data_IF_312307000163
#
_entry.id   IF_312307000163
#
_cell.length_a   1.000
_cell.length_b   1.000
_cell.length_c   1.000
_cell.angle_alpha   90.00
_cell.angle_beta   90.00
_cell.angle_gamma   90.00
#
_symmetry.space_group_name_H-M   'P 1'
#
loop_
_entity.id
_entity.type
_entity.pdbx_description
1 polymer ?
#
# COMPACT_ATOMS: atom_id res chain seq x y z
N UNK A 1 -15.89 17.58 11.03
CA UNK A 1 -15.78 16.66 9.30
C UNK A 1 -14.47 16.03 8.70
N UNK A 2 -13.90 15.45 8.69
CA UNK A 2 -12.20 15.07 8.05
C UNK A 2 -12.26 15.90 6.92
N UNK A 3 -10.91 16.45 6.97
CA UNK A 3 -10.83 16.87 5.32
C UNK A 3 -10.62 16.11 4.19
N UNK A 4 -11.88 16.02 2.74
CA UNK A 4 -10.96 15.45 1.83
C UNK A 4 -9.68 15.33 1.23
N UNK A 5 -9.26 14.18 1.21
CA UNK A 5 -7.81 13.83 0.63
C UNK A 5 -8.16 14.61 -0.78
N UNK A 6 -7.14 15.15 -1.29
CA UNK A 6 -7.17 15.78 -2.09
C UNK A 6 -6.68 14.95 -3.59
N UNK A 7 -7.76 15.11 -4.53
CA UNK A 7 -7.56 14.08 -5.43
C UNK A 7 -6.06 13.73 -6.06
N UNK A 8 -5.19 15.04 -6.35
CA UNK A 8 -4.37 15.23 -7.24
C UNK A 8 -3.36 14.37 -6.24
N UNK A 9 -2.86 14.79 -4.77
CA UNK A 9 -2.15 14.19 -4.06
C UNK A 9 -2.72 12.40 -4.07
N UNK A 10 -3.89 12.16 -3.83
CA UNK A 10 -4.10 10.42 -3.87
C UNK A 10 -3.70 9.99 -5.31
N UNK A 11 -3.72 10.39 -6.33
CA UNK A 11 -3.63 9.69 -7.92
C UNK A 11 -1.81 9.64 -8.22
N UNK A 12 -1.53 10.99 -7.66
CA UNK A 12 0.39 11.38 -7.56
C UNK A 12 0.77 10.14 -6.97
N UNK A 13 0.39 9.79 -5.67
CA UNK A 13 0.53 8.89 -4.98
C UNK A 13 0.58 7.73 -4.76
N UNK A 14 -0.81 7.14 -5.64
CA UNK A 14 -1.31 5.91 -6.54
C UNK A 14 -0.17 5.79 -7.77
N UNK A 15 0.17 6.39 -8.56
CA UNK A 15 0.83 6.35 -9.98
C UNK A 15 2.10 6.00 -9.33
N UNK A 16 2.65 6.60 -8.72
CA UNK A 16 4.03 6.81 -7.88
C UNK A 16 4.82 5.43 -7.28
N UNK A 17 3.25 4.65 -6.65
CA UNK A 17 3.10 3.24 -6.44
C UNK A 17 3.41 2.48 -6.96
N UNK A 18 2.70 2.67 -8.40
CA UNK A 18 2.71 1.84 -9.55
C UNK A 18 3.84 1.15 -10.09
N UNK A 19 4.87 2.81 -10.86
CA UNK A 19 5.94 2.70 -11.22
C UNK A 19 6.99 2.33 -10.21
N UNK A 20 6.79 2.69 -9.02
CA UNK A 20 8.10 2.33 -8.20
C UNK A 20 7.89 0.87 -8.16
N UNK A 21 7.26 0.19 -7.51
CA UNK A 21 7.02 -0.70 -7.19
C UNK A 21 6.81 -1.69 -8.14
N UNK A 22 6.24 -1.57 -9.33
CA UNK A 22 6.51 -2.37 -10.40
C UNK A 22 8.17 -2.15 -11.37
N UNK A 23 8.52 -1.55 -11.10
CA UNK A 23 10.48 -1.04 -11.33
C UNK A 23 10.81 -2.06 -10.64
N UNK A 24 10.60 -2.24 -9.30
CA UNK A 24 11.03 -2.77 -8.01
C UNK A 24 11.21 -3.84 -8.65
N UNK A 25 10.03 -4.85 -8.67
CA UNK A 25 9.87 -6.44 -8.91
C UNK A 25 9.91 -6.80 -10.55
N UNK A 26 10.01 -5.94 -11.15
CA UNK A 26 11.00 -6.63 -12.47
C UNK A 26 12.72 -6.57 -12.14
N UNK A 27 13.32 -6.12 -11.26
CA UNK A 27 14.81 -5.83 -10.84
C UNK A 27 14.74 -6.96 -9.83
N UNK A 28 13.64 -7.14 -9.18
CA UNK A 28 13.81 -7.93 -7.60
C UNK A 28 13.66 -9.70 -8.48
N UNK A 29 13.42 -9.37 -9.60
CA UNK A 29 13.08 -10.90 -10.31
C UNK A 29 13.90 -11.15 -11.43
N UNK A 30 14.94 -10.55 -11.08
CA UNK A 30 16.03 -10.42 -13.02
C UNK A 30 17.18 -11.78 -13.42
N UNK A 31 16.95 -12.72 -12.27
CA UNK A 31 17.06 -14.30 -12.82
C UNK A 31 15.97 -14.82 -12.85
N UNK A 32 15.15 -14.25 -13.63
CA UNK A 32 13.21 -15.47 -13.78
C UNK A 32 13.53 -14.65 -15.14
N UNK A 33 12.83 -15.99 -16.22
CA UNK A 33 12.54 -15.46 -17.52
C UNK A 33 11.64 -14.24 -17.65
N UNK A 34 11.92 -13.77 -18.97
CA UNK A 34 11.07 -12.06 -19.40
C UNK A 34 9.72 -12.04 -19.02
N UNK A 35 9.05 -13.09 -19.39
CA UNK A 35 7.62 -13.59 -18.99
C UNK A 35 7.50 -12.94 -17.45
N UNK A 36 7.74 -14.01 -17.30
CA UNK A 36 7.41 -14.08 -15.59
C UNK A 36 8.13 -12.61 -14.90
N UNK A 37 9.45 -12.21 -15.18
CA UNK A 37 9.42 -10.78 -14.77
C UNK A 37 8.76 -9.67 -15.51
N UNK A 38 7.95 -9.69 -16.11
CA UNK A 38 6.96 -8.42 -16.71
C UNK A 38 5.71 -9.01 -16.03
N UNK A 39 5.17 -10.21 -15.85
CA UNK A 39 3.85 -10.48 -14.90
C UNK A 39 3.88 -9.64 -13.83
N UNK A 40 5.78 -10.15 -12.96
CA UNK A 40 5.96 -9.81 -11.57
C UNK A 40 5.38 -8.11 -11.54
N UNK A 41 5.70 -7.63 -12.54
CA UNK A 41 6.10 -6.13 -12.28
C UNK A 41 4.87 -5.53 -12.56
N UNK A 42 4.21 -5.89 -13.47
CA UNK A 42 2.53 -5.44 -13.68
C UNK A 42 1.80 -5.80 -12.55
N UNK A 43 1.87 -7.13 -12.29
CA UNK A 43 0.96 -7.54 -10.92
C UNK A 43 1.46 -6.40 -9.21
N UNK A 44 2.87 -6.25 -9.19
CA UNK A 44 2.88 -5.57 -8.11
C UNK A 44 2.91 -4.05 -8.27
N UNK A 45 3.05 -3.52 -9.71
CA UNK A 45 2.34 -2.18 -9.87
C UNK A 45 1.13 -1.92 -8.99
N UNK A 46 0.13 -2.57 -10.24
CA UNK A 46 -0.86 -2.78 -9.67
C UNK A 46 -1.44 -2.68 -8.71
N UNK A 47 -1.12 -4.20 -7.86
CA UNK A 47 -1.28 -4.18 -6.77
C UNK A 47 -0.57 -3.25 -5.81
N UNK A 48 0.47 -2.56 -5.78
CA UNK A 48 0.57 -1.40 -4.90
C UNK A 48 -0.18 -0.14 -5.06
N UNK A 49 -0.42 0.07 -6.31
CA UNK A 49 -1.83 1.28 -6.96
C UNK A 49 -2.91 0.95 -5.99
N UNK A 50 -3.70 -0.14 -6.43
CA UNK A 50 -4.96 -0.29 -5.90
C UNK A 50 -4.55 -0.56 -4.01
N UNK A 51 -3.74 -0.88 -3.14
CA UNK A 51 -3.45 -0.83 -1.90
C UNK A 51 -3.37 0.68 -1.76
N UNK A 52 -2.57 1.67 -2.48
CA UNK A 52 -2.57 3.03 -2.20
C UNK A 52 -3.93 3.94 -1.92
N UNK A 53 -4.50 3.35 -3.04
CA UNK A 53 -6.10 3.94 -3.12
C UNK A 53 -7.27 3.47 -1.96
N UNK A 54 -6.70 2.11 -1.81
CA UNK A 54 -7.58 1.50 -0.86
C UNK A 54 -7.20 2.12 0.36
N UNK A 55 -5.87 2.19 1.20
CA UNK A 55 -5.33 2.74 2.05
C UNK A 55 -5.65 3.74 2.36
N UNK A 56 -5.82 5.41 1.19
CA UNK A 56 -6.08 6.52 1.41
C UNK A 56 -7.62 6.09 2.01
N UNK A 57 -8.20 5.45 1.49
CA UNK A 57 -9.70 5.21 1.57
C UNK A 57 -10.43 5.10 2.88
N UNK A 58 -10.04 3.48 3.58
CA UNK A 58 -9.66 3.58 4.83
C UNK A 58 -9.63 4.10 5.93
N UNK A 59 -7.99 4.92 5.86
CA UNK A 59 -7.56 5.63 6.81
C UNK A 59 -8.87 6.60 6.80
N UNK A 60 -9.45 7.33 5.86
CA UNK A 60 -10.41 8.35 5.63
C UNK A 60 -11.83 7.81 6.99
N UNK A 61 -11.95 7.02 6.37
CA UNK A 61 -13.02 6.12 7.07
C UNK A 61 -13.16 5.58 8.48
N UNK A 62 -12.15 4.78 8.65
CA UNK A 62 -11.60 5.11 9.75
C UNK A 62 -11.38 5.88 11.35
N UNK A 63 -11.05 6.60 10.96
CA UNK A 63 -10.67 7.93 11.07
C UNK A 63 -11.93 8.70 11.87
N UNK A 64 -12.86 8.61 11.02
CA UNK A 64 -14.33 9.17 11.09
C UNK A 64 -15.13 8.44 11.87
N UNK A 65 -14.98 6.82 12.01
CA UNK A 65 -15.32 5.90 13.03
C UNK A 65 -14.57 5.81 14.86
N UNK A 66 -13.61 6.66 14.26
CA UNK A 66 -13.01 6.39 16.19
C UNK A 66 -12.83 8.13 16.25
N UNK A 67 -13.27 8.94 16.08
CA UNK A 67 -13.02 9.70 16.88
C UNK A 67 -12.83 10.43 18.24
N UNK A 68 -11.82 10.54 18.94
CA UNK A 68 -11.08 10.93 19.92
C UNK A 68 -10.72 10.01 20.72
N UNK A 69 -10.00 8.66 20.51
CA UNK A 69 -9.73 7.65 21.28
C UNK A 69 -8.32 7.43 21.21
N UNK A 70 -6.79 7.50 21.99
CA UNK A 70 -6.15 7.54 21.88
C UNK A 70 -5.61 5.71 21.18
N UNK A 71 -6.40 4.73 20.91
CA UNK A 71 -6.03 3.93 20.30
C UNK A 71 -6.38 3.93 18.68
N UNK A 72 -6.83 5.07 18.34
CA UNK A 72 -7.15 5.50 16.85
C UNK A 72 -6.16 6.06 15.94
N UNK A 73 -4.79 6.45 16.97
CA UNK A 73 -3.72 6.99 16.52
C UNK A 73 -2.93 5.21 15.94
N UNK A 74 -3.60 3.89 15.91
CA UNK A 74 -2.73 3.12 15.25
C UNK A 74 -3.46 2.25 14.90
N UNK A 75 -4.85 1.82 15.04
CA UNK A 75 -5.37 0.38 14.76
C UNK A 75 -6.23 0.55 13.34
N UNK A 76 -6.20 2.15 13.05
CA UNK A 76 -6.89 2.11 11.47
C UNK A 76 -5.35 1.96 10.37
N UNK A 77 -4.38 2.39 10.51
CA UNK A 77 -3.54 1.95 9.55
C UNK A 77 -3.37 0.66 9.76
N UNK A 78 -2.68 -0.16 10.73
CA UNK A 78 -2.02 -1.53 11.26
C UNK A 78 -3.37 -2.09 10.43
N UNK A 79 -4.68 -2.06 10.89
CA UNK A 79 -5.63 -3.32 10.33
C UNK A 79 -5.42 -2.77 8.58
N UNK A 80 -5.74 -1.81 7.99
CA UNK A 80 -5.27 -1.23 6.50
C UNK A 80 -4.03 -2.37 6.17
N UNK A 81 -2.93 -1.78 6.53
CA UNK A 81 -1.83 -2.60 6.48
C UNK A 81 -1.44 -4.23 6.60
N UNK A 82 -2.13 -4.70 7.39
CA UNK A 82 -2.68 -6.25 7.54
C UNK A 82 -3.79 -7.03 6.30
N UNK A 83 -4.56 -6.26 6.23
CA UNK A 83 -5.92 -6.20 5.38
C UNK A 83 -5.06 -6.27 3.66
N UNK A 84 -4.20 -5.04 3.29
CA UNK A 84 -3.91 -4.92 2.01
C UNK A 84 -2.33 -5.93 1.93
N UNK A 85 -1.79 -5.80 2.79
CA UNK A 85 -0.12 -7.01 3.01
C UNK A 85 -0.72 -8.10 2.81
N UNK A 86 -1.93 -8.68 3.34
CA UNK A 86 -2.72 -10.14 2.70
C UNK A 86 -2.79 -10.22 1.55
N UNK A 87 -3.47 -9.44 0.91
CA UNK A 87 -3.87 -9.23 -0.30
C UNK A 87 -2.82 -9.57 -1.40
N UNK A 88 -1.92 -8.63 -1.11
CA UNK A 88 -0.79 -8.66 -2.18
C UNK A 88 -0.28 -9.66 -2.35
N UNK A 89 0.12 -10.63 -1.03
CA UNK A 89 0.97 -12.09 -0.81
C UNK A 89 0.29 -12.72 -1.42
N UNK A 90 -1.13 -12.87 -1.46
CA UNK A 90 -1.98 -13.62 -2.23
C UNK A 90 -2.43 -13.27 -3.51
N UNK A 91 -2.03 -12.54 -4.28
CA UNK A 91 -2.14 -12.00 -5.63
C UNK A 91 -0.32 -12.72 -6.12
N UNK A 92 0.58 -12.52 -5.62
CA UNK A 92 1.42 -12.83 -5.91
C UNK A 92 1.58 -14.11 -6.16
N UNK A 93 0.93 -15.25 -4.78
CA UNK A 93 1.04 -16.56 -4.97
C UNK A 93 -0.34 -17.20 -5.89
N UNK A 94 -0.94 -16.16 -6.44
CA UNK A 94 -1.50 -16.88 -7.86
C UNK A 94 -0.70 -16.75 -8.74
N UNK A 95 -0.40 -15.04 -8.79
CA UNK A 95 0.64 -15.75 -10.02
C UNK A 95 2.06 -16.37 -10.29
N UNK A 96 1.85 -17.05 -9.36
CA UNK A 96 3.28 -17.95 -9.17
C UNK A 96 4.39 -16.91 -9.34
N UNK A 97 4.90 -16.27 -8.96
CA UNK A 97 5.84 -15.21 -8.71
C UNK A 97 6.52 -15.48 -7.89
N UNK A 98 8.10 -15.72 -8.92
CA UNK A 98 9.06 -16.86 -8.05
C UNK A 98 9.61 -16.38 -6.59
N UNK A 99 10.17 -14.59 -6.80
CA UNK A 99 11.05 -14.39 -5.47
C UNK A 99 9.88 -13.27 -4.68
N UNK A 100 8.96 -14.15 -4.13
CA UNK A 100 7.79 -13.37 -3.65
C UNK A 100 8.34 -12.84 -2.09
N UNK A 101 8.76 -12.71 -1.11
CA UNK A 101 9.43 -12.79 -0.59
C UNK A 101 10.14 -11.29 -0.61
N UNK A 102 11.07 -11.04 -1.60
CA UNK A 102 11.88 -10.29 -2.31
C UNK A 102 10.96 -8.99 -2.77
N UNK A 103 9.90 -9.76 -3.71
CA UNK A 103 8.88 -8.93 -4.21
C UNK A 103 8.05 -7.98 -3.69
N UNK A 104 7.74 -8.40 -2.13
CA UNK A 104 7.08 -8.04 -1.57
C UNK A 104 7.46 -6.98 -0.17
N UNK A 105 8.68 -7.57 0.18
CA UNK A 105 9.22 -7.20 1.52
C UNK A 105 9.46 -5.93 1.44
N UNK A 106 9.90 -5.04 -0.11
CA UNK A 106 10.03 -3.91 0.33
C UNK A 106 9.08 -2.62 0.40
N UNK A 107 7.96 -2.99 -1.05
CA UNK A 107 6.81 -2.51 -0.85
C UNK A 107 6.03 -2.22 0.62
N UNK A 108 6.08 -3.58 1.29
CA UNK A 108 5.08 -3.44 2.59
C UNK A 108 6.08 -2.94 3.18
N UNK A 109 7.04 -2.82 3.58
CA UNK A 109 7.97 -2.00 4.57
C UNK A 109 7.61 -0.31 4.07
N UNK A 110 7.56 -0.17 3.62
CA UNK A 110 7.50 1.27 2.92
C UNK A 110 6.14 1.57 2.91
N UNK A 111 4.74 0.96 2.77
CA UNK A 111 3.28 0.87 2.88
C UNK A 111 3.27 0.70 4.47
N UNK A 112 3.74 -0.06 5.01
CA UNK A 112 3.78 0.13 6.94
C UNK A 112 4.01 1.19 7.64
N UNK A 113 5.18 1.96 6.94
CA UNK A 113 5.80 3.38 7.47
C UNK A 113 4.63 4.23 6.98
N UNK A 114 4.11 3.98 5.41
CA UNK A 114 3.15 5.26 5.34
C UNK A 114 1.98 5.50 5.65
N UNK A 115 1.59 4.04 6.08
CA UNK A 115 0.15 4.00 6.76
C UNK A 115 0.03 4.68 8.26
N UNK A 116 1.44 4.27 8.86
CA UNK A 116 1.66 5.13 10.83
C UNK A 116 1.89 6.80 10.16
N UNK A 117 2.54 7.04 9.31
CA UNK A 117 2.85 8.15 9.14
C UNK A 117 1.68 9.39 8.51
N UNK A 118 0.72 8.35 7.81
CA UNK A 118 -0.27 9.02 7.44
C UNK A 118 -1.90 9.29 8.68
N UNK A 119 -1.73 8.08 9.26
CA UNK A 119 -2.41 8.10 10.49
C UNK A 119 -2.19 8.95 11.60
N UNK A 120 -0.79 9.13 11.70
CA UNK A 120 -0.10 10.24 12.36
C UNK A 120 -0.90 11.90 12.13
N UNK A 121 -0.63 11.93 10.73
CA UNK A 121 -1.10 13.42 10.34
C UNK A 121 -2.64 13.57 10.25
N UNK A 122 -3.22 12.65 10.06
CA UNK A 122 -4.93 12.96 9.92
C UNK A 122 -4.94 12.91 11.81
N UNK A 123 -5.01 12.25 12.73
CA UNK A 123 -4.93 12.33 13.83
C UNK A 123 -4.46 13.67 14.09
N UNK A 124 -3.37 14.09 14.35
CA UNK A 124 -2.88 16.02 14.30
C UNK A 124 -3.92 16.90 14.01
N UNK A 125 -3.94 16.66 12.96
CA UNK A 125 -5.14 17.35 12.15
C UNK A 125 -6.65 17.95 12.56
N UNK A 126 -7.07 16.83 13.47
CA UNK A 126 -8.35 16.76 13.62
C UNK A 126 -8.39 17.87 15.77
N UNK A 127 -7.49 17.78 15.83
CA UNK A 127 -7.04 18.60 17.51
C UNK A 127 -6.83 20.43 16.97
#
# INVERSE_FOLDING_TARGET
MAKPINHVYKYSAALFALIAWGLWAYIANDNAPQEQRIISSLGQGLASMAITLIMMRSIAYLTQMFPKQPYSLFIPGLLTFLVTSSFVIGVHYFLNTPNIALTVSAPLSVAFLFSLYTNCKMTTSQE
#
